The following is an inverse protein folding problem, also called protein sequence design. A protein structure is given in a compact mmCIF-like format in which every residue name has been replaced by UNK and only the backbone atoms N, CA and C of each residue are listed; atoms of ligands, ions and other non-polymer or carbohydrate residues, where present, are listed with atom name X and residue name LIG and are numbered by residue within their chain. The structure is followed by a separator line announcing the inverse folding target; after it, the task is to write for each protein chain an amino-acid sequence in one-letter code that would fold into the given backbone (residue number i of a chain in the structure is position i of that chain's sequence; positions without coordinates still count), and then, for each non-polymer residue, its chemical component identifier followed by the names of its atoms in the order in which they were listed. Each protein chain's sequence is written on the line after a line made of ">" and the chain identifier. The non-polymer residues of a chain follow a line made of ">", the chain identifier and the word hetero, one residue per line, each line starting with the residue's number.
data_IF_921391673713
#
_entry.id   IF_921391673713
#
_cell.length_a   1.000
_cell.length_b   1.000
_cell.length_c   1.000
_cell.angle_alpha   90.00
_cell.angle_beta   90.00
_cell.angle_gamma   90.00
#
_symmetry.space_group_name_H-M   'P 1'
#
loop_
_entity.id
_entity.type
_entity.pdbx_description
1 polymer ?
#
# COMPACT_ATOMS: atom_id res chain seq x y z
N UNK A 1 1.76 1.05 -1.25
CA UNK A 1 0.28 0.11 -1.65
C UNK A 1 0.52 -0.56 -2.85
N UNK A 2 -0.13 -1.87 -3.36
CA UNK A 2 -0.02 -2.61 -4.13
C UNK A 2 -1.59 -3.21 -4.62
N UNK A 3 -2.11 -3.01 -5.82
CA UNK A 3 -3.04 -3.49 -6.18
C UNK A 3 -3.51 -4.52 -6.42
N UNK A 4 -2.41 -5.62 -6.16
CA UNK A 4 -2.60 -7.09 -6.29
C UNK A 4 -1.19 -7.59 -5.46
N UNK A 5 -1.83 -9.01 -5.16
CA UNK A 5 -1.12 -9.57 -3.55
C UNK A 5 0.24 -10.07 -4.61
N UNK A 6 1.56 -9.42 -4.60
CA UNK A 6 2.91 -9.64 -4.91
C UNK A 6 3.68 -10.42 -3.51
N UNK A 7 3.97 -11.63 -3.56
CA UNK A 7 4.31 -11.85 -2.37
C UNK A 7 5.98 -11.51 -2.38
N UNK A 8 6.95 -11.70 -3.28
CA UNK A 8 8.20 -11.34 -3.97
C UNK A 8 8.45 -10.07 -2.99
N UNK A 9 7.40 -8.50 -2.93
CA UNK A 9 7.38 -7.54 -2.62
C UNK A 9 7.32 -7.47 -1.15
N UNK A 10 6.41 -8.27 -0.77
CA UNK A 10 6.11 -8.31 0.62
C UNK A 10 7.29 -9.27 1.82
N UNK A 11 7.62 -10.07 0.85
CA UNK A 11 8.69 -11.01 1.32
C UNK A 11 10.12 -10.01 1.58
N UNK A 12 10.25 -9.16 0.48
CA UNK A 12 11.50 -7.92 0.50
C UNK A 12 11.33 -6.77 1.74
N UNK A 13 9.55 -6.66 1.79
CA UNK A 13 9.68 -5.37 2.56
C UNK A 13 10.16 -5.92 3.87
N UNK A 14 9.55 -7.03 4.22
CA UNK A 14 9.82 -7.35 5.59
C UNK A 14 11.77 -7.66 6.08
N UNK A 15 12.48 -7.15 5.12
CA UNK A 15 13.95 -6.94 5.59
C UNK A 15 14.39 -5.23 5.61
N UNK A 16 12.97 -4.49 5.25
CA UNK A 16 13.85 -2.78 5.45
C UNK A 16 12.67 -2.56 6.13
N UNK A 17 13.15 -2.33 7.29
CA UNK A 17 13.00 -0.83 8.96
C UNK A 17 11.94 0.62 8.20
N UNK A 18 10.92 0.10 8.59
CA UNK A 18 10.23 1.21 8.60
C UNK A 18 9.42 1.07 7.31
N UNK A 19 8.99 0.46 6.25
CA UNK A 19 8.52 -0.55 5.31
C UNK A 19 7.50 -0.82 5.43
N UNK A 20 6.76 -0.66 4.94
CA UNK A 20 5.04 -1.78 5.38
C UNK A 20 4.61 -2.04 4.09
N UNK A 21 4.23 -2.65 3.44
CA UNK A 21 3.37 -2.95 2.13
C UNK A 21 2.15 -3.91 2.22
N UNK A 22 1.14 -2.83 1.45
CA UNK A 22 -0.48 -3.07 2.01
C UNK A 22 -0.93 -3.13 0.70
N UNK A 23 -2.20 -4.12 1.18
CA UNK A 23 -3.43 -3.44 -0.45
C UNK A 23 -4.16 -2.21 -0.70
N UNK A 24 -4.97 -1.90 -1.38
CA UNK A 24 -5.66 -0.99 -1.51
C UNK A 24 -6.64 -1.23 -0.74
N UNK A 25 -7.62 -2.09 -0.72
CA UNK A 25 -8.56 -3.20 -0.04
C UNK A 25 -8.51 -2.86 1.29
N UNK A 26 -7.72 -2.99 2.06
CA UNK A 26 -7.22 -3.05 3.50
C UNK A 26 -6.34 -2.14 3.57
N UNK A 27 -6.45 -1.23 2.66
CA UNK A 27 -6.33 0.57 3.16
C UNK A 27 -6.72 1.26 4.45
N UNK A 28 -6.26 1.42 5.92
CA UNK A 28 -7.13 2.32 6.79
C UNK A 28 -6.71 3.69 6.96
N UNK A 29 -7.22 4.76 7.08
CA UNK A 29 -6.76 6.23 7.23
C UNK A 29 -5.64 6.32 7.90
N UNK A 30 -5.77 5.56 9.14
CA UNK A 30 -4.71 5.52 10.60
C UNK A 30 -3.04 5.24 10.07
N UNK A 31 -3.37 3.94 8.84
CA UNK A 31 -1.68 4.04 8.10
C UNK A 31 -1.33 4.51 7.64
N UNK A 32 -2.26 5.46 7.00
CA UNK A 32 -1.42 6.34 5.64
C UNK A 32 -1.13 8.02 6.63
N UNK A 33 -1.53 7.75 7.76
CA UNK A 33 -1.13 9.28 8.99
C UNK A 33 -0.15 8.56 9.47
N UNK A 34 0.31 7.34 9.90
CA UNK A 34 1.32 6.69 10.40
C UNK A 34 2.94 6.81 9.42
N UNK A 35 2.81 6.52 8.29
CA UNK A 35 3.90 6.90 7.52
C UNK A 35 4.41 8.18 7.04
N UNK A 36 5.14 9.00 7.06
CA UNK A 36 5.36 9.86 6.72
C UNK A 36 5.60 10.09 4.91
N UNK A 37 5.74 8.99 4.30
CA UNK A 37 5.51 8.96 2.64
C UNK A 37 4.84 8.29 2.68
N UNK A 38 3.66 7.77 1.63
CA UNK A 38 3.24 6.63 1.09
C UNK A 38 3.53 6.22 -0.39
N UNK A 39 3.82 5.45 -1.06
CA UNK A 39 4.56 5.30 -2.36
C UNK A 39 3.03 4.12 -2.79
N UNK A 40 2.29 4.27 -3.73
CA UNK A 40 1.60 3.78 -4.57
C UNK A 40 1.64 3.16 -6.07
N UNK A 41 1.41 2.06 -6.38
CA UNK A 41 1.40 1.45 -7.66
C UNK A 41 0.24 2.30 -8.60
N UNK A 42 0.35 2.49 -10.03
CA UNK A 42 -0.54 2.94 -10.52
C UNK A 42 -2.45 2.30 -10.68
N UNK A 43 -1.59 1.27 -10.68
CA UNK A 43 -3.42 0.48 -10.60
C UNK A 43 -3.57 0.94 -9.30
N UNK A 44 -2.71 0.91 -8.24
CA UNK A 44 -3.62 0.77 -6.71
C UNK A 44 -4.22 2.80 -6.55
N UNK A 45 -3.73 3.78 -7.24
CA UNK A 45 -4.36 4.74 -7.76
C UNK A 45 -5.53 4.69 -8.27
N UNK A 46 -5.80 3.96 -9.24
CA UNK A 46 -7.09 3.98 -10.18
C UNK A 46 -8.42 2.90 -8.49
N UNK A 47 -7.92 1.99 -8.13
CA UNK A 47 -8.66 1.38 -7.13
C UNK A 47 -8.84 2.45 -5.82
N UNK A 48 -7.87 3.19 -5.73
CA UNK A 48 -8.47 4.27 -4.64
C UNK A 48 -9.55 5.60 -5.01
N UNK A 49 -9.32 5.86 -6.35
CA UNK A 49 -10.37 6.55 -6.76
C UNK A 49 -11.59 5.82 -7.00
N UNK A 50 -11.67 4.91 -7.26
CA UNK A 50 -13.19 3.82 -7.46
C UNK A 50 -13.52 3.62 -5.57
N UNK A 51 -12.88 3.53 -4.94
CA UNK A 51 -13.52 4.27 -4.14
C UNK A 51 -13.82 4.90 -2.98
N UNK A 52 -13.52 5.69 -3.57
CA UNK A 52 -13.84 6.73 -2.82
C UNK A 52 -14.92 7.79 -3.41
N UNK A 53 -14.56 7.46 -5.06
CA UNK A 53 -16.06 7.49 -6.07
C UNK A 53 -17.58 7.56 -5.51
#
# INVERSE_FOLDING_TARGET
>A
MTDAPNNNLVLAARNLPGVDVRMVGAADPVSLIRHAKVILTQGAVKKFEEMLA
#
